data_IF_967656278144
#
_entry.id   IF_967656278144
#
_cell.length_a   1.000
_cell.length_b   1.000
_cell.length_c   1.000
_cell.angle_alpha   90.00
_cell.angle_beta   90.00
_cell.angle_gamma   90.00
#
_symmetry.space_group_name_H-M   'P 1'
#
loop_
_entity.id
_entity.type
_entity.pdbx_description
1 polymer ?
#
# COMPACT_ATOMS: atom_id res chain seq x y z
N UNK A 1 7.53 -4.48 6.16
CA UNK A 1 8.43 -4.18 8.02
C UNK A 1 6.86 -3.26 8.51
N UNK A 2 6.72 -2.27 7.95
CA UNK A 2 5.72 -1.18 9.03
C UNK A 2 4.04 -1.97 9.25
N UNK A 3 4.32 -2.02 7.90
CA UNK A 3 2.67 -3.09 7.74
C UNK A 3 2.57 -4.19 9.53
N UNK A 4 3.25 -4.77 9.33
CA UNK A 4 3.35 -6.31 9.84
C UNK A 4 3.50 -5.74 11.18
N UNK A 5 4.51 -5.27 12.02
CA UNK A 5 4.20 -3.80 12.65
C UNK A 5 3.10 -3.42 13.60
N UNK A 6 2.29 -3.34 11.98
CA UNK A 6 0.80 -2.25 12.79
C UNK A 6 0.37 -3.46 12.94
N UNK A 7 0.29 -4.45 11.92
CA UNK A 7 -1.02 -6.25 12.59
C UNK A 7 -0.13 -6.25 13.65
N UNK A 8 0.73 -6.57 14.66
CA UNK A 8 1.25 -6.58 15.83
C UNK A 8 0.99 -5.78 16.63
N UNK A 9 0.92 -4.84 16.77
CA UNK A 9 0.55 -4.02 17.40
C UNK A 9 -0.68 -4.11 18.06
N UNK A 10 -1.86 -3.92 16.73
CA UNK A 10 -3.56 -4.26 17.33
C UNK A 10 -3.76 -5.42 18.10
N UNK A 11 -2.72 -6.28 17.40
CA UNK A 11 -3.02 -8.09 17.92
C UNK A 11 -2.32 -8.20 19.74
N UNK A 12 -1.45 -7.16 19.56
CA UNK A 12 -1.65 -6.95 21.50
C UNK A 12 -2.27 -6.27 22.36
N UNK A 13 -2.74 -4.98 21.72
CA UNK A 13 -3.93 -3.93 22.09
C UNK A 13 -5.16 -3.80 22.11
N UNK A 14 -5.48 -4.98 20.77
CA UNK A 14 -7.23 -4.98 21.02
C UNK A 14 -7.37 -7.12 20.80
N UNK A 15 -8.41 -6.85 21.95
CA UNK A 15 -8.48 -8.11 22.07
C UNK A 15 -10.52 -8.19 22.55
N UNK A 16 -10.95 -9.24 22.05
CA UNK A 16 -12.58 -8.82 22.69
C UNK A 16 -12.51 -8.91 24.43
N UNK A 17 -11.50 -9.37 25.13
CA UNK A 17 -12.20 -8.63 26.75
C UNK A 17 -12.08 -7.26 26.78
N UNK A 18 -11.09 -6.54 25.93
CA UNK A 18 -10.80 -5.51 26.38
C UNK A 18 -11.74 -4.53 25.40
N UNK A 19 -13.07 -4.76 25.23
CA UNK A 19 -13.98 -4.00 24.15
C UNK A 19 -15.29 -4.49 24.74
N UNK A 20 -16.20 -3.62 24.82
CA UNK A 20 -17.65 -3.24 25.76
C UNK A 20 -17.95 -4.75 24.31
N UNK A 21 -18.84 -5.58 24.85
CA UNK A 21 -19.40 -6.70 24.53
C UNK A 21 -18.76 -7.34 23.62
N UNK A 22 -17.37 -7.33 23.52
CA UNK A 22 -16.86 -7.92 23.17
C UNK A 22 -16.69 -7.45 21.47
N UNK A 23 -16.95 -6.50 21.15
CA UNK A 23 -17.23 -5.81 19.98
C UNK A 23 -16.29 -4.94 19.86
N UNK A 24 -15.83 -4.26 18.41
CA UNK A 24 -15.15 -3.11 18.28
C UNK A 24 -16.94 -2.37 17.37
N UNK A 25 -16.96 -1.56 18.32
CA UNK A 25 -18.24 -0.95 17.49
C UNK A 25 -17.56 0.63 16.39
N UNK A 26 -18.04 0.23 15.39
CA UNK A 26 -18.15 2.16 14.91
C UNK A 26 -17.32 3.43 15.23
N UNK A 27 -17.96 4.02 16.10
CA UNK A 27 -16.93 4.97 16.97
C UNK A 27 -15.76 4.49 17.95
N UNK A 28 -15.46 3.27 17.94
CA UNK A 28 -13.79 2.95 18.67
C UNK A 28 -13.14 2.66 17.60
N UNK A 29 -13.48 1.99 16.04
CA UNK A 29 -13.11 1.72 15.32
C UNK A 29 -12.05 3.24 14.91
N UNK A 30 -13.15 4.34 14.35
CA UNK A 30 -13.17 5.93 14.42
C UNK A 30 -11.96 6.27 15.49
N UNK A 31 -11.56 6.44 16.51
CA UNK A 31 -10.91 6.87 17.60
C UNK A 31 -9.44 5.73 18.06
N UNK A 32 -9.31 4.30 17.52
CA UNK A 32 -8.60 3.52 17.84
C UNK A 32 -7.71 3.53 16.16
N UNK A 33 -8.62 2.88 15.42
CA UNK A 33 -8.18 2.28 14.41
C UNK A 33 -7.68 3.43 13.25
N UNK A 34 -8.34 4.13 13.41
CA UNK A 34 -8.34 5.11 11.89
C UNK A 34 -6.95 6.18 12.39
N UNK A 35 -6.74 6.52 13.58
CA UNK A 35 -5.38 7.73 13.84
C UNK A 35 -4.39 6.65 13.71
N UNK A 36 -4.63 5.09 13.79
CA UNK A 36 -3.10 4.29 14.05
C UNK A 36 -2.99 3.84 12.18
N UNK A 37 -3.79 3.99 11.62
CA UNK A 37 -3.56 3.84 10.03
C UNK A 37 -3.29 5.05 9.05
N UNK A 38 -3.99 6.26 9.64
CA UNK A 38 -3.69 7.25 9.57
C UNK A 38 -2.10 7.85 9.50
N UNK A 39 -1.35 7.51 10.84
CA UNK A 39 -0.18 7.39 11.44
C UNK A 39 0.57 6.61 10.28
N UNK A 40 0.29 5.88 10.11
CA UNK A 40 0.93 4.55 9.30
C UNK A 40 1.49 4.73 8.05
N UNK A 41 -0.17 5.65 7.24
CA UNK A 41 -0.05 6.20 6.01
C UNK A 41 1.22 7.22 5.79
N UNK A 42 1.39 8.30 7.04
CA UNK A 42 2.28 9.07 6.95
C UNK A 42 3.71 8.63 7.06
N UNK A 43 3.94 7.85 7.96
CA UNK A 43 5.24 6.72 7.84
C UNK A 43 5.75 6.42 6.79
N UNK A 44 4.85 6.05 6.11
CA UNK A 44 5.15 4.74 4.79
C UNK A 44 5.34 5.95 3.51
N UNK A 45 4.33 6.93 3.74
CA UNK A 45 4.04 7.64 2.42
C UNK A 45 5.59 8.89 2.61
N UNK A 46 6.12 9.04 3.55
CA UNK A 46 7.27 9.76 3.75
C UNK A 46 8.47 9.22 3.09
N UNK A 47 8.34 8.03 3.97
CA UNK A 47 9.64 6.96 3.11
C UNK A 47 9.57 6.67 1.96
N UNK A 48 8.55 6.29 1.35
CA UNK A 48 8.27 5.99 -0.16
C UNK A 48 8.64 7.10 -1.04
N UNK A 49 8.32 8.57 -0.68
CA UNK A 49 9.01 9.73 -1.02
C UNK A 49 10.25 10.06 -1.01
N UNK A 50 11.01 9.83 0.16
CA UNK A 50 12.41 9.78 0.37
C UNK A 50 13.06 8.82 -0.24
N UNK A 51 12.99 7.65 -0.36
CA UNK A 51 13.47 6.42 -1.34
C UNK A 51 13.37 6.98 -2.75
N UNK A 52 11.96 7.71 -3.21
CA UNK A 52 12.20 8.09 -4.89
C UNK A 52 12.67 9.15 -5.34
N UNK A 53 12.89 10.02 -4.32
CA UNK A 53 13.93 11.35 -4.41
C UNK A 53 15.01 11.16 -4.69
N UNK A 54 16.06 9.96 -3.78
CA UNK A 54 17.16 9.50 -4.11
C UNK A 54 17.59 8.23 -5.46
N UNK A 55 16.27 7.35 -5.80
CA UNK A 55 16.46 6.97 -6.84
C UNK A 55 16.64 8.00 -8.04
N UNK A 56 15.65 9.24 -7.93
CA UNK A 56 15.22 10.24 -8.92
C UNK A 56 17.30 10.95 -8.68
N UNK A 57 17.76 11.19 -7.51
CA UNK A 57 19.02 11.16 -7.96
C UNK A 57 20.09 10.82 -8.54
N UNK A 58 20.02 9.67 -8.48
CA UNK A 58 20.96 8.52 -8.88
C UNK A 58 20.49 8.37 -10.10
N UNK A 59 19.41 8.66 -10.96
CA UNK A 59 19.57 8.51 -12.34
C UNK A 59 19.03 9.71 -13.27
N UNK A 60 20.01 10.64 -12.02
CA UNK A 60 20.43 12.22 -12.69
C UNK A 60 18.82 12.81 -13.28
N UNK A 61 17.73 12.57 -12.56
CA UNK A 61 16.59 13.01 -12.54
C UNK A 61 16.10 14.46 -11.60
N UNK A 62 16.13 15.52 -12.02
CA UNK A 62 16.10 16.70 -11.27
C UNK A 62 14.38 17.03 -10.54
N UNK A 63 13.55 16.07 -10.57
CA UNK A 63 11.97 15.99 -10.30
C UNK A 63 12.15 15.62 -9.14
N UNK A 64 11.43 16.06 -8.10
CA UNK A 64 11.06 15.62 -6.62
C UNK A 64 10.37 15.07 -6.57
N UNK A 65 10.31 13.72 -5.84
CA UNK A 65 9.63 12.65 -5.35
C UNK A 65 7.97 13.03 -4.71
N UNK A 66 7.29 12.85 -5.15
CA UNK A 66 5.41 13.49 -5.32
C UNK A 66 4.92 11.97 -4.29
N UNK A 67 4.33 12.83 -3.52
CA UNK A 67 3.40 11.78 -2.14
C UNK A 67 2.06 11.60 -2.93
N UNK A 68 1.96 10.42 -2.58
CA UNK A 68 0.40 10.16 -2.98
C UNK A 68 -1.04 10.41 -2.10
N UNK A 69 -1.85 10.58 -1.97
CA UNK A 69 -3.17 11.37 -1.36
C UNK A 69 -3.03 10.34 -0.32
N UNK A 70 -3.71 10.20 1.08
CA UNK A 70 -4.02 9.76 2.02
C UNK A 70 -5.63 8.84 1.56
N UNK A 71 -5.39 7.74 1.20
CA UNK A 71 -7.02 7.06 1.15
C UNK A 71 -7.86 6.95 2.11
N UNK A 72 -8.53 7.76 2.52
CA UNK A 72 -9.59 7.61 3.45
C UNK A 72 -10.82 6.60 3.24
N UNK A 73 -11.34 6.31 2.53
CA UNK A 73 -12.01 5.16 1.61
C UNK A 73 -11.54 3.92 2.35
N UNK A 74 -10.59 3.77 2.11
CA UNK A 74 -9.54 2.36 2.33
C UNK A 74 -9.64 2.83 4.16
N UNK A 75 -9.53 3.40 4.72
CA UNK A 75 -9.86 3.53 6.40
C UNK A 75 -10.99 2.72 6.89
N UNK A 76 -11.73 3.86 6.13
CA UNK A 76 -13.66 3.48 6.18
C UNK A 76 -14.21 2.30 6.24
N UNK A 77 -13.13 1.90 4.79
CA UNK A 77 -13.93 0.00 4.45
C UNK A 77 -13.25 -0.40 5.50
N UNK A 78 -12.36 -0.43 6.55
CA UNK A 78 -11.51 -1.34 7.39
C UNK A 78 -12.54 -1.18 8.35
N UNK A 79 -12.87 -0.13 8.69
CA UNK A 79 -13.69 0.16 10.02
C UNK A 79 -15.13 0.05 10.20
N UNK A 80 -15.62 0.07 8.53
CA UNK A 80 -16.86 -0.72 8.46
C UNK A 80 -16.73 -1.95 8.63
N UNK A 81 -15.87 -2.79 8.03
CA UNK A 81 -16.01 -4.17 7.85
C UNK A 81 -15.82 -4.53 9.67
N UNK A 82 -14.91 -4.21 10.43
CA UNK A 82 -14.75 -4.18 11.95
C UNK A 82 -16.09 -4.05 12.60
N UNK A 83 -16.70 -3.14 11.76
CA UNK A 83 -17.95 -2.77 13.50
C UNK A 83 -19.16 -3.43 12.55
N UNK A 84 -19.19 -4.36 11.69
CA UNK A 84 -20.37 -4.78 11.06
C UNK A 84 -20.59 -6.08 11.55
N UNK A 85 -19.37 -7.31 11.97
CA UNK A 85 -19.71 -8.31 12.95
C UNK A 85 -19.93 -8.08 14.53
N UNK A 86 -20.67 -9.20 15.29
CA UNK A 86 -21.25 -8.98 16.38
C UNK A 86 -19.89 -9.00 17.23
N UNK A 87 -18.31 -10.12 16.63
CA UNK A 87 -17.98 -10.14 17.85
C UNK A 87 -16.22 -9.63 17.05
N UNK A 88 -15.40 -9.53 17.98
CA UNK A 88 -13.89 -8.87 17.53
C UNK A 88 -13.29 -10.04 16.66
N UNK A 89 -13.44 -11.18 17.81
CA UNK A 89 -12.69 -12.47 17.20
C UNK A 89 -12.74 -12.98 16.00
N UNK A 90 -14.23 -12.25 15.44
CA UNK A 90 -14.71 -12.94 13.93
C UNK A 90 -14.43 -12.13 13.08
N UNK A 91 -13.22 -10.98 13.53
CA UNK A 91 -12.88 -10.00 12.25
C UNK A 91 -11.70 -9.47 12.87
N UNK A 92 -11.13 -9.90 13.44
CA UNK A 92 -9.66 -9.76 14.24
C UNK A 92 -8.60 -10.18 13.07
N UNK A 93 -8.70 -10.73 12.06
CA UNK A 93 -8.03 -11.03 11.03
C UNK A 93 -7.83 -9.79 10.16
N UNK A 94 -8.83 -8.90 10.14
CA UNK A 94 -9.20 -7.87 9.27
C UNK A 94 -7.96 -6.72 9.44
N UNK A 95 -7.35 -6.66 11.00
CA UNK A 95 -6.55 -6.35 11.60
C UNK A 95 -4.98 -6.70 11.48
N UNK A 96 -4.35 -7.79 10.13
CA UNK A 96 -3.58 -8.30 10.11
C UNK A 96 -3.14 -7.90 8.60
N UNK A 97 -3.60 -9.11 7.63
CA UNK A 97 -3.09 -9.08 6.31
C UNK A 97 -4.04 -7.77 5.40
N UNK A 98 -5.40 -7.29 5.86
CA UNK A 98 -5.30 -6.50 5.54
C UNK A 98 -5.01 -5.05 5.90
N UNK A 99 -4.62 -4.75 7.08
CA UNK A 99 -3.53 -3.86 7.36
C UNK A 99 -2.41 -3.63 6.35
N UNK A 100 -1.48 -4.59 6.39
CA UNK A 100 -0.26 -5.36 5.70
C UNK A 100 -0.83 -4.96 4.24
N UNK A 101 -1.72 -4.96 3.49
CA UNK A 101 -2.04 -4.58 2.08
C UNK A 101 -2.49 -3.04 2.07
N UNK A 102 -2.72 -2.36 2.64
CA UNK A 102 -3.10 -1.35 3.62
C UNK A 102 -2.09 -0.37 2.89
N UNK A 103 -0.98 -1.00 3.97
CA UNK A 103 0.55 -0.01 4.17
C UNK A 103 1.44 -0.30 2.57
N UNK A 104 0.79 -1.67 1.83
CA UNK A 104 1.94 -2.05 0.54
C UNK A 104 1.03 -0.95 -0.58
N UNK A 105 -0.03 -0.57 -0.56
CA UNK A 105 -1.06 0.17 -1.47
C UNK A 105 -0.48 1.69 -1.29
N UNK A 106 0.04 1.93 -0.36
CA UNK A 106 0.57 3.16 -0.18
C UNK A 106 1.73 3.57 -0.85
N UNK A 107 2.57 2.93 -0.89
CA UNK A 107 3.77 2.53 -1.26
C UNK A 107 3.10 2.37 -2.96
N UNK A 108 2.79 2.03 -3.61
CA UNK A 108 2.23 1.35 -4.78
C UNK A 108 1.65 2.39 -5.18
N UNK A 109 0.45 3.71 -4.71
CA UNK A 109 0.06 5.01 -4.93
C UNK A 109 1.18 5.78 -4.68
N UNK A 110 2.74 5.99 -4.08
CA UNK A 110 3.18 6.84 -4.56
C UNK A 110 4.13 6.56 -5.44
N UNK A 111 4.47 5.53 -6.00
CA UNK A 111 5.02 5.20 -7.07
C UNK A 111 4.10 5.67 -8.42
N UNK A 112 2.80 5.12 -8.50
CA UNK A 112 1.71 5.92 -9.62
C UNK A 112 2.06 6.72 -9.81
N UNK A 113 1.95 7.74 -8.42
CA UNK A 113 2.09 9.39 -8.85
C UNK A 113 3.06 9.82 -8.83
N UNK A 114 3.91 9.06 -8.95
CA UNK A 114 5.63 9.60 -9.40
C UNK A 114 5.62 8.97 -11.31
N UNK A 115 5.54 7.90 -11.33
CA UNK A 115 4.84 7.84 -12.55
C UNK A 115 4.10 8.81 -13.24
N UNK A 116 3.00 8.93 -12.78
CA UNK A 116 2.03 10.50 -13.75
C UNK A 116 2.93 11.41 -13.96
N UNK A 117 3.63 11.64 -12.30
CA UNK A 117 4.01 13.39 -12.40
C UNK A 117 5.41 13.23 -13.57
N UNK A 118 6.15 12.21 -14.07
CA UNK A 118 7.30 11.92 -15.04
C UNK A 118 6.62 11.69 -16.13
N UNK A 119 5.66 11.19 -16.17
CA UNK A 119 5.23 11.36 -17.55
C UNK A 119 4.80 12.81 -18.29
N UNK A 120 3.88 13.37 -17.06
CA UNK A 120 3.77 14.63 -17.23
C UNK A 120 4.74 15.63 -17.88
N UNK A 121 5.96 15.38 -16.95
CA UNK A 121 7.44 16.21 -17.05
C UNK A 121 8.04 16.00 -18.53
N UNK A 122 7.33 14.82 -19.44
CA UNK A 122 7.73 14.03 -20.31
C UNK A 122 8.79 13.22 -20.56
N UNK A 123 8.87 12.09 -19.17
CA UNK A 123 9.55 10.90 -19.68
C UNK A 123 8.61 10.03 -19.56
N UNK A 124 9.22 9.22 -20.51
CA UNK A 124 8.41 8.18 -21.05
C UNK A 124 8.67 7.07 -20.07
N UNK A 125 7.73 7.02 -19.25
CA UNK A 125 7.65 6.10 -17.54
C UNK A 125 7.05 4.57 -18.41
N UNK A 126 7.69 3.41 -17.86
CA UNK A 126 7.38 2.17 -17.62
C UNK A 126 7.36 1.78 -16.57
N UNK A 127 6.10 0.83 -16.69
CA UNK A 127 5.69 0.35 -15.25
C UNK A 127 5.80 -1.31 -15.11
N UNK A 128 6.02 -2.15 -14.30
CA UNK A 128 7.14 -3.79 -14.60
C UNK A 128 6.01 -4.00 -13.84
N UNK A 129 5.38 -4.80 -13.75
CA UNK A 129 4.80 -5.86 -12.15
C UNK A 129 5.30 -7.29 -11.77
N UNK A 130 6.21 -7.68 -11.26
CA UNK A 130 6.42 -8.52 -10.94
C UNK A 130 5.98 -9.66 -10.12
N UNK A 131 5.51 -10.71 -10.48
CA UNK A 131 5.01 -11.44 -9.66
C UNK A 131 6.27 -12.76 -8.87
N UNK A 132 5.61 -12.92 -7.62
CA UNK A 132 6.22 -14.21 -7.00
C UNK A 132 6.09 -15.45 -8.03
N UNK A 133 7.41 -16.35 -7.56
CA UNK A 133 7.38 -17.89 -8.27
C UNK A 133 5.54 -18.19 -7.80
N UNK A 134 5.36 -18.63 -6.79
CA UNK A 134 3.87 -19.07 -6.15
C UNK A 134 2.36 -18.52 -6.23
N UNK A 135 3.04 -17.01 -7.02
CA UNK A 135 1.73 -16.37 -7.12
C UNK A 135 0.61 -16.57 -7.78
N UNK A 136 -0.85 -16.35 -7.40
CA UNK A 136 -2.14 -16.96 -8.21
C UNK A 136 -1.85 -16.68 -9.42
N UNK A 137 -3.25 -16.67 -9.72
CA UNK A 137 -3.76 -17.05 -11.59
C UNK A 137 -3.43 -15.56 -11.57
N UNK A 138 -4.41 -14.79 -11.18
CA UNK A 138 -4.71 -13.43 -11.24
C UNK A 138 -3.19 -12.46 -10.90
N UNK A 139 -2.63 -12.59 -10.59
CA UNK A 139 -0.81 -12.02 -10.09
C UNK A 139 -0.08 -12.45 -11.28
N UNK A 140 0.06 -13.62 -11.97
CA UNK A 140 0.17 -14.41 -13.24
C UNK A 140 -0.31 -13.28 -14.27
N UNK A 141 -1.43 -12.98 -14.63
CA UNK A 141 -1.88 -12.57 -15.48
C UNK A 141 -1.66 -10.97 -15.59
N UNK A 142 -1.21 -10.42 -14.83
CA UNK A 142 -0.76 -8.59 -14.66
C UNK A 142 0.51 -8.62 -14.21
N UNK A 143 1.35 -9.66 -14.46
CA UNK A 143 3.08 -9.45 -14.78
C UNK A 143 3.05 -9.52 -16.25
N UNK A 144 3.96 -8.11 -16.29
CA UNK A 144 4.51 -7.72 -17.37
C UNK A 144 5.04 -6.60 -17.40
N UNK A 145 5.20 -5.71 -18.57
CA UNK A 145 5.64 -4.16 -18.80
C UNK A 145 4.60 -3.55 -19.49
N UNK A 146 4.59 -2.29 -18.95
CA UNK A 146 3.08 -1.30 -19.22
C UNK A 146 3.67 -0.08 -19.59
N UNK A 147 3.49 0.47 -21.11
CA UNK A 147 4.25 2.18 -21.20
C UNK A 147 2.88 3.09 -20.10
N UNK A 148 3.36 3.68 -19.56
CA UNK A 148 2.48 4.65 -19.20
C UNK A 148 2.26 5.78 -20.45
N UNK A 149 0.95 5.84 -20.68
CA UNK A 149 -0.17 5.98 -19.47
C UNK A 149 -1.25 4.23 -19.77
N UNK A 150 -1.10 3.64 -20.82
CA UNK A 150 -1.30 2.74 -20.76
C UNK A 150 -1.56 1.50 -20.06
N UNK A 151 -1.73 1.89 -18.70
CA UNK A 151 -1.24 0.44 -17.59
C UNK A 151 -2.78 0.43 -17.23
N UNK A 152 -2.76 -0.30 -17.42
CA UNK A 152 -4.43 -1.20 -16.68
C UNK A 152 -4.51 -1.16 -15.02
N UNK A 153 -5.99 -0.89 -15.11
CA UNK A 153 -5.85 -0.07 -13.97
C UNK A 153 -5.21 -1.43 -12.32
N UNK A 154 -5.94 -2.44 -13.08
CA UNK A 154 -5.32 -3.78 -11.86
C UNK A 154 -4.14 -3.93 -11.58
N UNK A 155 -3.32 -3.57 -12.12
CA UNK A 155 -1.83 -3.64 -12.21
C UNK A 155 -1.38 -2.71 -10.94
N UNK A 156 -2.18 -1.65 -10.71
CA UNK A 156 -2.09 -1.16 -9.11
C UNK A 156 -2.87 -1.45 -7.94
N UNK A 157 -3.51 -2.73 -7.88
CA UNK A 157 -4.37 -3.42 -7.21
C UNK A 157 -3.84 -4.81 -6.49
N UNK A 158 -4.26 -4.82 -5.23
CA UNK A 158 -3.49 -5.78 -3.96
C UNK A 158 -4.95 -6.81 -3.93
N UNK A 159 -4.15 -7.69 -3.16
CA UNK A 159 -5.24 -8.69 -2.69
C UNK A 159 -4.57 -9.55 -1.79
N UNK A 160 -5.18 -10.32 -0.86
CA UNK A 160 -4.73 -10.63 -0.06
C UNK A 160 -3.35 -11.85 0.07
N UNK A 161 -2.49 -11.64 0.84
CA UNK A 161 -1.07 -11.99 0.61
C UNK A 161 -0.54 -11.98 -0.72
N UNK A 162 -0.37 -10.55 -1.26
CA UNK A 162 -0.01 -10.11 -2.36
C UNK A 162 1.26 -9.57 -2.51
N UNK A 163 2.19 -10.29 -2.59
CA UNK A 163 3.43 -10.40 -2.65
C UNK A 163 4.38 -9.52 -3.88
N UNK A 164 3.15 -9.36 -4.70
CA UNK A 164 4.41 -8.88 -6.18
C UNK A 164 4.65 -7.53 -6.18
N UNK A 165 5.87 -7.52 -7.02
CA UNK A 165 6.72 -6.23 -6.95
C UNK A 165 6.16 -5.05 -8.09
N UNK A 166 6.15 -3.92 -7.88
CA UNK A 166 5.67 -2.86 -8.68
C UNK A 166 6.99 -2.58 -8.90
N UNK A 167 7.26 -1.54 -9.76
CA UNK A 167 8.57 -1.02 -10.33
C UNK A 167 7.81 -0.12 -11.22
N UNK A 168 8.93 1.19 -11.96
CA UNK A 168 8.89 1.43 -12.87
C UNK A 168 10.59 2.21 -13.12
N UNK A 169 10.31 2.56 -14.36
CA UNK A 169 11.50 2.69 -15.48
C UNK A 169 11.21 4.26 -15.88
N UNK A 170 11.94 5.62 -15.21
CA UNK A 170 11.45 6.89 -15.53
C UNK A 170 11.92 7.57 -16.91
N UNK A 171 13.29 6.53 -17.15
CA UNK A 171 13.92 6.94 -17.98
C UNK A 171 14.67 5.95 -18.87
N UNK A 172 14.43 5.60 -20.57
CA UNK A 172 15.40 4.34 -21.19
C UNK A 172 16.68 4.08 -20.16
N UNK A 173 16.66 2.79 -19.78
CA UNK A 173 17.63 2.36 -19.35
C UNK A 173 17.90 2.16 -17.66
N UNK A 174 17.19 2.97 -17.20
CA UNK A 174 17.32 2.57 -15.39
C UNK A 174 16.20 2.23 -14.40
N UNK A 175 15.82 1.59 -13.74
CA UNK A 175 15.04 0.61 -13.47
C UNK A 175 14.80 1.59 -12.09
N UNK A 176 14.19 1.93 -11.40
CA UNK A 176 13.55 2.20 -10.37
C UNK A 176 12.83 1.64 -9.22
N UNK A 177 13.63 0.50 -8.58
CA UNK A 177 12.97 -0.62 -7.61
C UNK A 177 12.82 -0.25 -6.47
N UNK A 178 11.45 0.05 -5.47
CA UNK A 178 10.95 0.08 -4.20
C UNK A 178 10.80 -1.35 -3.65
N UNK A 179 12.26 -1.54 -2.62
CA UNK A 179 12.24 -2.71 -2.07
C UNK A 179 10.63 -3.27 -1.50
N UNK A 180 10.40 -4.08 -2.30
CA UNK A 180 9.59 -4.66 -1.85
C UNK A 180 9.38 -5.60 -0.95
N UNK A 181 8.29 -6.28 -0.17
CA UNK A 181 8.56 -7.19 1.26
C UNK A 181 9.35 -8.56 0.88
N UNK A 182 10.74 -8.88 1.72
CA UNK A 182 11.54 -10.05 1.92
C UNK A 182 10.59 -10.70 2.54
#
# INVERSE_FOLDING_TARGET
MTGDLLAEAFSEHLSSDALPNGRLYYNIGQKVVAPMLENNYEIVADNAVAVQETLNELAGIGIKGQRADIQYERIEGIIQRLANELTYDDVAWILKEPVVNFTQAVVDDTIKKNVEFHNEAGLKAKVVRIAEANACKWCRNLQGEYDYPNVPQDVWRRHQNDKCVITYYPKKGKAQIVPGRK
#
